data_IF_545793709369
#
_entry.id   IF_545793709369
#
_cell.length_a   1.000
_cell.length_b   1.000
_cell.length_c   1.000
_cell.angle_alpha   90.00
_cell.angle_beta   90.00
_cell.angle_gamma   90.00
#
_symmetry.space_group_name_H-M   'P 1'
#
loop_
_entity.id
_entity.type
_entity.pdbx_description
1 polymer ?
#
# COMPACT_ATOMS: atom_id res chain seq x y z
N UNK A 1 -4.66 -22.59 14.96
CA UNK A 1 -4.17 -22.21 14.15
C UNK A 1 -3.81 -20.73 15.34
N UNK A 2 -2.39 -20.31 14.76
CA UNK A 2 -2.06 -18.95 15.97
C UNK A 2 -2.89 -17.69 16.00
N UNK A 3 -3.63 -17.34 17.13
CA UNK A 3 -4.23 -16.34 17.53
C UNK A 3 -3.31 -14.88 17.08
N UNK A 4 -1.94 -15.14 16.87
CA UNK A 4 -0.99 -13.99 16.65
C UNK A 4 -1.41 -12.89 15.77
N UNK A 5 -1.86 -11.91 15.80
CA UNK A 5 -1.97 -10.67 14.97
C UNK A 5 -0.64 -10.60 14.76
N UNK A 6 -0.65 -10.24 12.43
CA UNK A 6 0.63 -9.55 12.27
C UNK A 6 0.57 -8.51 11.88
N UNK A 7 1.67 -7.69 11.33
CA UNK A 7 1.46 -6.35 11.63
C UNK A 7 1.03 -5.61 9.81
N UNK A 8 0.31 -6.71 9.16
CA UNK A 8 -0.31 -6.53 7.99
C UNK A 8 -2.02 -6.65 8.62
N UNK A 9 -2.39 -7.43 9.36
CA UNK A 9 -3.58 -7.13 9.80
C UNK A 9 -4.26 -6.52 11.02
N UNK A 10 -3.23 -5.69 11.85
CA UNK A 10 -3.18 -4.30 12.10
C UNK A 10 -3.79 -3.11 11.48
N UNK A 11 -2.47 -3.19 10.23
CA UNK A 11 -2.86 -2.19 9.12
C UNK A 11 -3.90 -2.06 8.77
N UNK A 12 -4.32 -3.56 8.38
CA UNK A 12 -5.41 -3.13 7.68
C UNK A 12 -6.49 -3.05 8.82
N UNK A 13 -6.43 -3.64 9.68
CA UNK A 13 -7.62 -2.85 10.94
C UNK A 13 -7.68 -1.19 10.84
N UNK A 14 -6.74 -1.06 11.16
CA UNK A 14 -6.37 0.25 10.99
C UNK A 14 -6.94 1.29 9.86
N UNK A 15 -6.76 0.99 8.45
CA UNK A 15 -7.44 1.39 6.90
C UNK A 15 -9.00 1.52 7.30
N UNK A 16 -9.57 0.35 7.91
CA UNK A 16 -11.44 -0.13 8.07
C UNK A 16 -11.71 0.98 8.54
N UNK A 17 -11.40 1.38 10.13
CA UNK A 17 -11.32 2.21 10.94
C UNK A 17 -11.34 3.45 10.01
N UNK A 18 -10.44 4.08 9.50
CA UNK A 18 -10.50 5.10 8.86
C UNK A 18 -11.19 5.33 7.44
N UNK A 19 -11.39 4.19 7.06
CA UNK A 19 -12.73 4.21 5.70
C UNK A 19 -14.11 4.60 6.62
N UNK A 20 -14.19 3.79 7.39
CA UNK A 20 -15.61 4.20 8.34
C UNK A 20 -15.83 5.33 9.19
N UNK A 21 -14.86 6.18 9.24
CA UNK A 21 -14.42 7.20 10.32
C UNK A 21 -12.85 8.05 9.57
N UNK A 22 -13.63 8.55 8.41
CA UNK A 22 -12.61 9.20 7.60
C UNK A 22 -12.09 10.48 8.18
N UNK A 23 -12.83 11.21 9.02
CA UNK A 23 -12.83 12.36 9.84
C UNK A 23 -11.78 12.31 10.76
N UNK A 24 -11.76 11.11 11.72
CA UNK A 24 -11.38 11.00 13.09
C UNK A 24 -9.81 11.14 13.06
N UNK A 25 -10.04 11.70 14.13
CA UNK A 25 -8.26 11.82 14.69
C UNK A 25 -7.35 10.19 15.05
N UNK A 26 -6.23 10.47 14.62
CA UNK A 26 -4.89 9.56 14.68
C UNK A 26 -4.96 9.35 16.08
N UNK A 27 -5.40 10.14 17.09
CA UNK A 27 -4.82 10.07 18.57
C UNK A 27 -6.48 8.91 19.01
N UNK A 28 -7.24 8.95 18.26
CA UNK A 28 -8.94 8.41 18.86
C UNK A 28 -8.77 7.05 18.01
N UNK A 29 -7.95 6.71 16.63
CA UNK A 29 -7.30 5.36 16.08
C UNK A 29 -6.49 4.21 17.27
N UNK A 30 -5.28 5.31 17.44
CA UNK A 30 -4.64 4.96 18.34
C UNK A 30 -5.38 3.99 19.34
N UNK A 31 -6.51 4.94 20.38
CA UNK A 31 -6.84 4.70 21.68
C UNK A 31 -7.70 3.19 21.20
N UNK A 32 -8.37 3.44 19.73
CA UNK A 32 -9.19 2.31 19.67
C UNK A 32 -8.36 0.78 19.68
N UNK A 33 -7.59 0.76 18.59
CA UNK A 33 -6.17 -0.10 18.00
C UNK A 33 -5.49 -0.88 19.35
N UNK A 34 -5.20 0.52 20.14
CA UNK A 34 -4.70 -0.37 21.55
C UNK A 34 -5.84 -1.18 22.49
N UNK A 35 -6.72 -0.26 22.11
CA UNK A 35 -8.00 -1.15 22.99
C UNK A 35 -8.15 -2.78 22.32
N UNK A 36 -7.96 -3.17 21.13
CA UNK A 36 -8.49 -4.34 20.60
C UNK A 36 -7.31 -5.40 20.27
N UNK A 37 -6.03 -4.71 20.53
CA UNK A 37 -4.85 -5.29 20.51
C UNK A 37 -3.74 -5.69 21.98
N UNK A 38 -3.84 -4.91 22.71
CA UNK A 38 -3.65 -4.69 24.29
C UNK A 38 -3.98 -5.89 25.12
N UNK A 39 -2.84 -7.04 25.28
CA UNK A 39 -3.51 -7.75 25.82
C UNK A 39 -3.29 -9.36 25.21
N UNK A 40 -3.06 -8.78 23.91
CA UNK A 40 -2.92 -9.93 22.64
C UNK A 40 -1.27 -10.47 22.58
N UNK A 41 -1.37 -11.50 22.03
CA UNK A 41 0.24 -12.00 21.40
C UNK A 41 0.73 -10.99 20.76
N UNK A 42 1.84 -10.24 21.02
CA UNK A 42 2.75 -9.86 19.98
C UNK A 42 3.15 -10.15 18.62
N UNK A 43 2.97 -9.48 17.64
CA UNK A 43 3.23 -10.00 16.17
C UNK A 43 4.84 -10.54 16.13
N UNK A 44 4.97 -11.42 15.33
CA UNK A 44 6.05 -12.62 15.12
C UNK A 44 6.86 -11.21 14.23
N UNK A 45 8.32 -10.89 14.67
CA UNK A 45 9.20 -10.38 13.68
C UNK A 45 9.14 -10.81 12.66
N UNK A 46 9.58 -12.01 12.18
CA UNK A 46 9.22 -12.90 10.86
C UNK A 46 8.44 -12.46 9.93
N UNK A 47 7.32 -11.65 9.98
CA UNK A 47 5.95 -10.85 8.80
C UNK A 47 6.33 -9.52 9.51
N UNK A 48 6.90 -8.57 9.51
CA UNK A 48 7.11 -7.27 9.47
C UNK A 48 6.68 -6.89 8.05
N UNK A 49 5.66 -6.58 8.00
CA UNK A 49 5.15 -6.21 6.51
C UNK A 49 3.97 -5.80 6.10
N UNK A 50 4.02 -4.89 5.92
CA UNK A 50 2.76 -3.99 4.96
C UNK A 50 2.25 -4.27 3.56
N UNK A 51 1.14 -3.99 3.15
CA UNK A 51 0.71 -4.50 1.83
C UNK A 51 1.84 -3.35 0.79
N UNK A 52 1.94 -3.79 -0.42
CA UNK A 52 2.57 -2.33 -1.22
C UNK A 52 1.53 -1.59 -1.25
N UNK A 53 1.63 -0.37 -0.99
CA UNK A 53 1.20 0.75 -1.82
C UNK A 53 1.90 2.02 -2.73
N UNK A 54 2.78 0.89 -3.45
CA UNK A 54 3.74 1.60 -4.75
C UNK A 54 2.81 2.41 -5.44
N UNK A 55 2.01 2.33 -5.86
CA UNK A 55 0.87 2.95 -6.91
C UNK A 55 0.50 4.33 -6.17
N UNK A 56 0.37 4.18 -4.86
CA UNK A 56 0.02 5.44 -3.75
C UNK A 56 1.09 6.61 -3.40
N UNK A 57 2.03 5.85 -2.97
CA UNK A 57 3.23 6.53 -1.61
C UNK A 57 4.55 5.59 -2.46
N UNK A 58 5.39 6.48 -2.39
CA UNK A 58 6.83 5.54 -2.76
C UNK A 58 7.48 4.22 -1.43
N UNK A 59 8.01 3.53 -1.33
CA UNK A 59 8.28 2.33 -0.93
C UNK A 59 8.61 3.10 0.60
N UNK A 60 9.14 4.19 0.38
CA UNK A 60 10.25 5.03 1.99
C UNK A 60 9.09 5.58 2.76
N UNK A 61 7.75 5.92 2.18
CA UNK A 61 6.73 6.51 3.17
C UNK A 61 5.76 5.25 3.70
N UNK A 62 5.69 4.78 3.14
CA UNK A 62 4.46 2.81 3.49
C UNK A 62 5.43 2.07 4.38
N UNK A 63 6.74 2.22 4.29
CA UNK A 63 7.24 1.45 5.59
C UNK A 63 7.99 2.22 6.45
N UNK A 64 7.46 3.49 6.87
CA UNK A 64 8.34 4.84 7.68
C UNK A 64 8.53 4.09 8.88
N UNK A 65 7.18 3.32 9.36
CA UNK A 65 7.18 3.29 10.74
C UNK A 65 7.37 1.69 10.85
N UNK A 66 7.67 0.95 10.04
CA UNK A 66 8.34 -0.53 10.42
C UNK A 66 9.80 -0.60 10.96
N UNK A 67 10.40 0.29 11.39
CA UNK A 67 11.29 0.13 12.16
C UNK A 67 10.40 0.45 13.70
N UNK A 68 9.75 1.43 13.70
CA UNK A 68 9.55 1.97 15.42
C UNK A 68 8.33 0.68 15.37
N UNK A 69 7.91 0.00 14.51
CA UNK A 69 6.79 -1.43 15.02
C UNK A 69 7.60 -2.62 15.51
N UNK A 70 9.10 -3.04 14.46
CA UNK A 70 9.78 -3.59 15.29
C UNK A 70 10.85 -3.63 16.58
N UNK A 71 10.77 -2.78 16.81
CA UNK A 71 11.06 -2.03 18.18
C UNK A 71 10.31 -2.26 19.15
N UNK A 72 8.90 -1.63 18.56
CA UNK A 72 7.89 -2.20 19.63
C UNK A 72 7.67 -3.79 20.03
N UNK A 73 7.78 -4.33 18.97
CA UNK A 73 7.74 -5.77 18.94
C UNK A 73 8.80 -6.40 20.00
N UNK A 74 9.84 -5.90 19.29
CA UNK A 74 11.39 -6.25 20.63
C UNK A 74 11.34 -5.75 21.83
N UNK A 75 10.37 -4.90 22.33
CA UNK A 75 10.66 -4.62 23.37
C UNK A 75 9.00 -4.43 24.31
N UNK A 76 8.32 -5.90 23.57
CA UNK A 76 6.63 -6.24 23.76
C UNK A 76 5.92 -4.74 24.65
N UNK A 77 6.19 -3.22 23.49
CA UNK A 77 4.90 -2.58 23.39
C UNK A 77 4.60 -2.04 22.81
N UNK A 78 3.01 -2.42 22.80
CA UNK A 78 1.85 -2.37 21.99
C UNK A 78 1.65 -0.73 21.43
N UNK A 79 2.44 0.17 22.36
CA UNK A 79 2.03 1.86 21.77
C UNK A 79 3.17 1.72 20.60
N UNK A 80 4.25 1.39 20.75
CA UNK A 80 5.16 1.36 19.88
C UNK A 80 4.71 1.02 18.42
N UNK A 81 4.06 -0.39 18.44
CA UNK A 81 3.44 -1.24 17.47
C UNK A 81 2.66 -0.18 16.70
N UNK A 82 1.82 0.02 17.38
CA UNK A 82 0.63 0.64 16.94
C UNK A 82 1.27 1.78 16.69
N UNK A 83 2.09 3.12 17.11
CA UNK A 83 2.78 3.97 16.38
C UNK A 83 3.16 4.12 15.64
N UNK A 84 4.10 2.41 15.19
CA UNK A 84 5.00 2.50 13.99
C UNK A 84 3.40 2.50 12.77
N UNK A 85 2.31 1.37 12.91
CA UNK A 85 1.58 1.45 12.08
C UNK A 85 0.93 2.60 11.38
N UNK A 86 0.86 3.26 12.61
CA UNK A 86 -0.23 4.56 12.70
C UNK A 86 0.53 5.71 11.74
N UNK A 87 2.28 5.94 11.97
CA UNK A 87 2.82 6.51 11.26
C UNK A 87 3.04 6.33 9.34
N UNK A 88 3.06 4.67 9.26
CA UNK A 88 2.80 4.26 7.77
C UNK A 88 1.79 4.56 7.09
N UNK A 89 0.48 4.41 8.14
CA UNK A 89 -0.71 4.95 7.36
C UNK A 89 -0.91 6.22 6.93
N UNK A 90 -0.95 7.18 8.54
CA UNK A 90 -0.59 8.60 8.02
C UNK A 90 0.48 9.34 6.85
N UNK A 91 1.80 8.88 6.89
CA UNK A 91 2.65 8.88 5.47
C UNK A 91 1.56 8.07 3.89
N UNK A 92 0.88 7.35 4.17
CA UNK A 92 0.00 6.73 2.84
C UNK A 92 -1.02 7.80 2.55
N UNK A 93 -1.59 7.97 3.46
CA UNK A 93 -3.08 9.35 3.44
C UNK A 93 -2.34 10.95 3.12
N UNK A 94 -0.92 11.33 4.06
CA UNK A 94 -0.79 12.15 3.58
C UNK A 94 -0.35 12.65 2.70
N UNK A 95 0.92 11.85 1.55
CA UNK A 95 1.55 12.45 0.56
C UNK A 95 0.68 12.49 -0.38
N UNK A 96 -0.64 11.81 -0.83
CA UNK A 96 -1.62 12.26 -1.56
C UNK A 96 -2.00 13.39 -1.49
N UNK A 97 -2.45 14.30 -0.51
CA UNK A 97 -2.55 15.52 0.11
C UNK A 97 -1.17 16.56 -0.24
N UNK A 98 -0.20 16.25 0.18
CA UNK A 98 1.20 16.77 0.16
C UNK A 98 1.78 17.48 -1.20
N UNK A 99 1.97 15.64 -1.84
CA UNK A 99 2.46 15.32 -3.35
C UNK A 99 1.64 16.98 -4.11
N UNK A 100 0.48 17.27 -4.06
CA UNK A 100 -0.26 18.23 -4.35
C UNK A 100 -0.87 17.61 -5.88
N UNK A 101 -2.39 17.47 -6.00
CA UNK A 101 -3.25 16.47 -6.17
C UNK A 101 -2.53 14.91 -7.43
N UNK A 102 -2.63 14.15 -6.76
CA UNK A 102 -2.51 12.99 -7.37
C UNK A 102 -2.98 12.27 -8.26
N UNK A 103 -4.32 12.93 -8.39
CA UNK A 103 -5.35 12.78 -9.69
C UNK A 103 -5.17 13.36 -10.93
N UNK A 104 -3.58 13.89 -11.13
CA UNK A 104 -3.06 14.52 -12.68
C UNK A 104 -3.29 13.34 -13.38
N UNK A 105 -3.62 13.66 -14.52
CA UNK A 105 -3.22 11.86 -15.11
C UNK A 105 -2.52 12.50 -15.56
N UNK A 106 -1.21 13.45 -15.78
CA UNK A 106 0.11 14.27 -16.74
C UNK A 106 1.05 13.44 -15.76
N UNK A 107 0.82 12.72 -14.64
CA UNK A 107 2.15 12.37 -13.94
C UNK A 107 2.45 10.66 -14.95
N UNK A 108 3.21 11.23 -16.20
CA UNK A 108 3.47 9.82 -16.50
C UNK A 108 4.36 8.66 -16.07
N UNK A 109 5.15 9.11 -15.08
CA UNK A 109 5.70 7.78 -14.51
C UNK A 109 5.20 7.15 -13.44
N UNK A 110 3.98 7.41 -12.64
CA UNK A 110 3.48 6.54 -12.16
C UNK A 110 2.55 5.75 -12.61
N UNK A 111 2.24 5.32 -13.48
CA UNK A 111 1.29 4.54 -14.26
C UNK A 111 2.21 3.78 -15.20
N UNK A 112 2.88 2.96 -14.33
CA UNK A 112 3.70 1.99 -14.71
C UNK A 112 2.68 0.97 -15.45
N UNK A 113 1.76 0.76 -15.95
CA UNK A 113 0.80 -0.06 -16.92
C UNK A 113 0.93 1.44 -18.10
N UNK A 114 1.13 2.06 -17.70
CA UNK A 114 0.77 3.36 -19.20
C UNK A 114 2.74 3.05 -20.46
N UNK A 115 3.45 2.69 -19.28
CA UNK A 115 4.70 2.37 -19.79
C UNK A 115 5.21 1.49 -20.79
N UNK A 116 4.30 0.34 -19.84
CA UNK A 116 4.45 -1.36 -20.31
C UNK A 116 3.36 -1.07 -21.91
N UNK A 117 2.16 0.09 -21.97
CA UNK A 117 1.44 -0.35 -23.18
C UNK A 117 2.05 0.37 -24.28
N UNK A 118 2.74 1.52 -24.12
CA UNK A 118 3.98 2.37 -24.95
C UNK A 118 4.76 1.54 -25.22
N UNK A 119 5.68 0.66 -24.13
CA UNK A 119 6.49 -0.50 -25.21
C UNK A 119 6.29 -1.48 -25.62
N UNK A 120 4.86 -2.31 -25.20
CA UNK A 120 4.28 -3.25 -26.06
C UNK A 120 3.64 -2.97 -27.35
N UNK A 121 3.40 -1.34 -27.64
CA UNK A 121 3.20 -0.34 -28.52
C UNK A 121 3.87 -0.92 -29.88
N UNK A 122 5.20 -0.13 -29.06
CA UNK A 122 6.49 -0.05 -29.87
C UNK A 122 7.18 -1.39 -30.47
N UNK A 123 7.36 -2.84 -29.36
CA UNK A 123 7.23 -3.91 -29.83
C UNK A 123 6.38 -4.71 -30.92
N UNK A 124 5.26 -4.25 -30.46
CA UNK A 124 4.22 -5.01 -31.59
C UNK A 124 4.45 -4.61 -33.15
N UNK A 125 4.46 -3.02 -33.47
CA UNK A 125 5.04 -2.54 -34.03
C UNK A 125 6.23 -3.06 -34.92
N UNK A 126 7.46 -2.76 -33.80
CA UNK A 126 8.77 -3.26 -34.71
C UNK A 126 9.22 -4.71 -35.17
N UNK A 127 8.05 -5.75 -34.34
CA UNK A 127 8.18 -7.38 -34.49
C UNK A 127 6.97 -7.75 -35.00
N UNK A 128 5.78 -7.23 -35.52
CA UNK A 128 4.81 -7.81 -36.01
C UNK A 128 4.65 -6.93 -37.12
N UNK A 129 4.74 -7.23 -38.58
CA UNK A 129 4.44 -6.47 -39.33
C UNK A 129 3.13 -6.39 -40.08
N UNK A 130 3.07 -5.24 -40.55
CA UNK A 130 0.87 -4.80 -40.86
C UNK A 130 0.21 -6.01 -41.41
N UNK A 131 0.74 -6.58 -42.60
CA UNK A 131 0.22 -7.81 -42.62
C UNK A 131 -0.45 -8.90 -41.77
N UNK A 132 0.88 -9.29 -40.71
CA UNK A 132 0.37 -9.90 -39.55
C UNK A 132 -0.53 -9.52 -38.57
N UNK A 133 -0.64 -8.25 -38.43
CA UNK A 133 -1.62 -7.42 -37.54
C UNK A 133 -3.05 -7.25 -38.44
N UNK A 134 -3.18 -7.43 -39.91
CA UNK A 134 -4.36 -7.29 -40.38
C UNK A 134 -4.44 -8.61 -40.39
N UNK A 135 -3.77 -9.80 -40.41
CA UNK A 135 -4.60 -11.49 -40.62
C UNK A 135 -4.70 -11.67 -38.93
N UNK A 136 -4.45 -11.31 -38.09
CA UNK A 136 -5.16 -11.03 -36.71
C UNK A 136 -6.29 -10.40 -35.98
N UNK A 137 -6.20 -9.08 -36.75
CA UNK A 137 -7.77 -8.70 -36.97
C UNK A 137 -9.01 -9.22 -38.05
N UNK A 138 -7.86 -10.03 -38.67
CA UNK A 138 -9.49 -10.67 -39.95
C UNK A 138 -9.86 -11.86 -38.73
N UNK A 139 -9.02 -12.43 -38.24
CA UNK A 139 -9.40 -13.71 -37.28
C UNK A 139 -10.06 -13.07 -35.70
N UNK A 140 -9.94 -11.94 -35.33
CA UNK A 140 -10.85 -11.53 -34.17
C UNK A 140 -11.90 -11.29 -34.17
N UNK A 141 -12.44 -11.02 -35.31
CA UNK A 141 -13.77 -10.54 -36.14
C UNK A 141 -14.96 -11.73 -36.32
N UNK A 142 -14.51 -12.95 -36.23
CA UNK A 142 -15.50 -14.00 -36.23
C UNK A 142 -15.68 -14.50 -35.35
#
# INVERSE_FOLDING_TARGET
MSDQPTVTDIFRRALEIREKNAGASYDSLRSQLLGEYSGKAFPSSAYLTIPEYDNITPEEDWTAGLPITLRGIQNEDWNEVIDGVLISLEQVENYPKESGREDDPAKEWRNRGKSITEAEDKVLEKWMPEELMNLAKRQAGN
#
